data_IF_575112090328
#
_entry.id   IF_575112090328
#
_cell.length_a   1.000
_cell.length_b   1.000
_cell.length_c   1.000
_cell.angle_alpha   90.00
_cell.angle_beta   90.00
_cell.angle_gamma   90.00
#
_symmetry.space_group_name_H-M   'P 1'
#
loop_
_entity.id
_entity.type
_entity.pdbx_description
1 polymer ?
#
# COMPACT_ATOMS: atom_id res chain seq x y z
N UNK A 1 -14.00 13.03 -0.37
CA UNK A 1 -12.42 13.08 -1.25
C UNK A 1 -13.12 11.90 -2.23
N UNK A 2 -12.35 11.86 -3.03
CA UNK A 2 -12.35 10.62 -4.19
C UNK A 2 -11.57 9.16 -2.92
N UNK A 3 -11.76 8.14 -3.04
CA UNK A 3 -10.92 6.72 -2.51
C UNK A 3 -9.45 6.95 -2.79
N UNK A 4 -9.50 7.59 -4.30
CA UNK A 4 -7.81 7.71 -4.81
C UNK A 4 -6.95 8.50 -4.04
N UNK A 5 -7.78 9.95 -4.00
CA UNK A 5 -7.13 11.55 -2.65
C UNK A 5 -6.86 10.87 -1.50
N UNK A 6 -7.57 9.99 -0.97
CA UNK A 6 -7.31 9.64 0.46
C UNK A 6 -6.21 8.54 0.76
N UNK A 7 -6.02 7.53 -0.42
CA UNK A 7 -5.17 6.80 -0.48
C UNK A 7 -3.85 7.28 -0.86
N UNK A 8 -3.67 8.52 -1.62
CA UNK A 8 -2.65 9.29 -1.82
C UNK A 8 -2.16 10.07 -0.53
N UNK A 9 -3.09 10.77 0.03
CA UNK A 9 -3.02 11.53 1.36
C UNK A 9 -2.11 11.00 2.37
N UNK A 10 -2.43 9.53 2.27
CA UNK A 10 -1.88 8.74 3.40
C UNK A 10 -0.34 8.46 3.06
N UNK A 11 -0.12 8.05 2.23
CA UNK A 11 1.02 7.95 1.46
C UNK A 11 2.03 8.98 1.59
N UNK A 12 1.41 10.07 1.01
CA UNK A 12 2.53 11.51 1.39
C UNK A 12 2.89 11.15 2.76
N UNK A 13 1.61 12.02 3.74
CA UNK A 13 1.93 11.52 4.95
C UNK A 13 3.01 10.82 5.76
N UNK A 14 2.56 9.50 5.10
CA UNK A 14 3.46 8.11 5.76
C UNK A 14 4.70 8.58 5.21
N UNK A 15 5.34 8.74 3.90
CA UNK A 15 6.72 8.95 3.40
C UNK A 15 7.24 10.55 4.21
N UNK A 16 6.55 11.09 4.61
CA UNK A 16 7.08 12.82 4.88
C UNK A 16 7.32 12.13 6.97
N UNK A 17 6.55 11.09 7.06
CA UNK A 17 7.06 10.79 8.46
C UNK A 17 8.31 10.64 8.50
N UNK A 18 9.03 9.42 7.63
CA UNK A 18 9.90 9.17 7.68
C UNK A 18 11.44 10.33 7.99
N UNK A 19 10.86 11.30 6.63
CA UNK A 19 12.27 12.28 6.48
C UNK A 19 11.60 13.32 5.62
N UNK A 20 12.01 14.49 6.07
CA UNK A 20 11.95 15.91 5.11
C UNK A 20 12.15 15.41 3.68
N UNK A 21 11.12 15.46 2.28
CA UNK A 21 11.68 15.20 1.15
C UNK A 21 11.23 16.13 -0.18
N UNK A 22 11.51 16.25 -1.26
CA UNK A 22 11.12 17.20 -2.17
C UNK A 22 9.84 16.44 -2.86
N UNK A 23 8.97 17.11 -3.91
CA UNK A 23 8.08 16.72 -4.46
C UNK A 23 8.40 15.78 -6.00
N UNK A 24 9.51 15.84 -5.99
CA UNK A 24 10.32 14.11 -7.22
C UNK A 24 10.42 13.09 -6.18
N UNK A 25 11.35 13.54 -5.42
CA UNK A 25 11.37 11.83 -4.50
C UNK A 25 10.00 11.85 -4.05
N UNK A 26 9.33 12.38 -3.25
CA UNK A 26 8.05 12.13 -3.08
C UNK A 26 7.16 11.40 -4.48
N UNK A 27 7.37 12.07 -5.55
CA UNK A 27 6.06 10.80 -6.48
C UNK A 27 7.26 9.57 -6.81
N UNK A 28 9.04 9.75 -6.75
CA UNK A 28 9.55 8.65 -7.55
C UNK A 28 9.37 6.94 -5.94
N UNK A 29 9.25 7.88 -4.71
CA UNK A 29 9.05 7.09 -3.80
C UNK A 29 7.58 6.43 -3.59
N UNK A 30 6.53 7.31 -4.33
CA UNK A 30 4.81 6.79 -3.91
C UNK A 30 4.73 5.62 -5.15
N UNK A 31 5.18 6.09 -6.55
CA UNK A 31 5.60 4.92 -7.55
C UNK A 31 5.91 4.04 -7.00
N UNK A 32 6.98 3.61 -5.96
CA UNK A 32 7.43 1.85 -5.10
C UNK A 32 6.32 1.60 -4.56
N UNK A 33 5.90 2.31 -3.90
CA UNK A 33 4.79 1.79 -2.31
C UNK A 33 3.31 1.70 -3.60
N UNK A 34 2.87 2.78 -4.47
CA UNK A 34 1.40 2.36 -5.10
C UNK A 34 1.88 1.31 -6.15
N UNK A 35 2.78 0.78 -6.70
CA UNK A 35 3.20 -0.52 -7.58
C UNK A 35 3.06 0.50 -9.03
N UNK A 36 3.26 -0.25 -9.75
CA UNK A 36 3.48 -0.31 -11.13
C UNK A 36 2.87 0.33 -12.11
N UNK A 37 1.55 -0.53 -11.87
CA UNK A 37 0.15 0.13 -12.35
C UNK A 37 -0.25 1.04 -11.95
N UNK A 38 -0.16 1.82 -10.82
CA UNK A 38 -0.45 3.24 -10.13
C UNK A 38 0.27 4.33 -10.11
N UNK A 39 0.61 4.80 -11.08
CA UNK A 39 1.57 5.87 -11.43
C UNK A 39 1.10 6.81 -10.71
N UNK A 40 1.67 7.83 -9.86
CA UNK A 40 1.03 9.21 -9.34
C UNK A 40 2.11 10.17 -10.21
N UNK A 41 0.65 10.86 -10.99
CA UNK A 41 1.26 11.82 -11.52
C UNK A 41 1.27 13.37 -11.32
N UNK A 42 2.45 13.76 -11.75
CA UNK A 42 2.43 15.42 -10.89
C UNK A 42 1.41 16.38 -11.18
N UNK A 43 0.13 16.00 -11.76
CA UNK A 43 -1.52 16.11 -11.90
C UNK A 43 -1.81 16.19 -10.41
N UNK A 44 -1.85 15.03 -10.27
CA UNK A 44 -2.47 14.61 -8.30
C UNK A 44 -1.58 14.91 -7.56
N UNK A 45 -0.09 14.76 -7.36
CA UNK A 45 0.85 15.01 -6.10
C UNK A 45 0.28 16.58 -5.59
N UNK A 46 0.66 17.69 -6.96
CA UNK A 46 0.80 18.65 -6.08
C UNK A 46 -0.53 19.58 -6.00
N UNK A 47 -1.41 19.25 -6.56
CA UNK A 47 -2.80 19.38 -5.59
C UNK A 47 -2.67 18.76 -4.47
N UNK A 48 -2.55 17.55 -4.00
CA UNK A 48 -2.17 16.69 -2.62
C UNK A 48 -1.64 17.59 -1.88
N UNK A 49 -0.66 18.23 -2.02
CA UNK A 49 0.33 18.23 -1.54
C UNK A 49 -0.02 20.05 -0.88
N UNK A 50 -1.05 20.61 -1.54
CA UNK A 50 -1.26 21.97 -1.64
C UNK A 50 -2.26 21.95 -0.36
N UNK A 51 -3.44 20.55 -0.57
CA UNK A 51 -4.17 20.66 0.22
C UNK A 51 -3.79 20.29 1.67
N UNK A 52 -2.92 19.24 1.79
CA UNK A 52 -2.00 18.60 3.10
C UNK A 52 -1.62 20.19 3.51
N UNK A 53 -0.61 21.13 3.14
CA UNK A 53 -0.15 22.76 3.60
C UNK A 53 -1.09 23.29 4.63
N UNK A 54 -2.60 23.34 2.95
CA UNK A 54 -3.39 24.34 3.69
C UNK A 54 -4.01 23.83 4.66
N UNK A 55 -4.57 22.49 5.40
CA UNK A 55 -4.56 21.95 6.50
C UNK A 55 -3.67 22.04 7.55
N UNK A 56 -2.30 22.77 7.19
CA UNK A 56 -1.38 22.69 8.66
C UNK A 56 -0.88 21.08 8.79
N UNK A 57 -0.79 20.02 7.66
CA UNK A 57 -0.85 18.67 8.24
C UNK A 57 1.28 18.97 7.84
N UNK A 58 1.65 19.34 6.89
CA UNK A 58 2.82 19.58 6.09
C UNK A 58 3.82 21.26 5.85
N UNK A 59 4.95 21.42 5.94
CA UNK A 59 5.26 22.81 6.07
C UNK A 59 6.38 22.46 4.69
N UNK A 60 6.02 23.70 4.07
CA UNK A 60 6.59 23.98 2.84
C UNK A 60 8.18 24.86 3.21
N UNK A 61 9.23 24.09 2.71
CA UNK A 61 10.64 24.74 2.79
C UNK A 61 11.09 25.17 1.53
N UNK A 62 11.69 26.63 1.44
CA UNK A 62 12.01 26.81 -0.42
C UNK A 62 13.48 26.19 0.35
N UNK A 63 14.71 25.67 -0.58
CA UNK A 63 15.98 25.46 -0.19
C UNK A 63 16.69 26.68 -1.39
N UNK A 64 17.23 27.25 -1.01
CA UNK A 64 17.94 28.23 -2.20
C UNK A 64 19.21 27.80 -2.37
N UNK A 65 19.55 27.32 -3.45
CA UNK A 65 20.43 26.60 -4.29
C UNK A 65 20.90 27.91 -5.49
N UNK A 66 22.13 28.20 -5.00
CA UNK A 66 23.04 29.28 -5.60
C UNK A 66 22.66 29.45 -7.16
N UNK A 67 22.59 30.12 -7.61
CA UNK A 67 22.42 30.24 -8.96
C UNK A 67 21.20 29.21 -10.02
N UNK A 68 20.33 28.56 -9.23
CA UNK A 68 19.35 27.81 -9.58
C UNK A 68 18.07 28.02 -8.83
N UNK A 69 16.55 27.51 -9.58
CA UNK A 69 15.27 27.97 -9.10
C UNK A 69 15.26 27.16 -7.97
N UNK A 70 14.55 27.78 -6.79
CA UNK A 70 14.80 27.07 -5.47
C UNK A 70 14.00 25.88 -5.72
N UNK A 71 14.44 24.92 -4.78
CA UNK A 71 13.80 23.70 -4.27
C UNK A 71 12.79 23.77 -3.34
N UNK A 72 11.62 23.32 -3.36
CA UNK A 72 11.19 23.20 -2.20
C UNK A 72 10.63 21.67 -1.68
N UNK A 73 11.25 21.79 -0.46
CA UNK A 73 10.81 20.61 0.43
C UNK A 73 10.09 20.50 1.60
N UNK A 74 9.21 19.74 1.70
CA UNK A 74 7.92 19.21 1.85
C UNK A 74 8.26 18.86 3.53
N UNK A 75 7.72 19.17 4.57
CA UNK A 75 8.52 18.31 6.09
C UNK A 75 7.00 18.55 6.89
N UNK A 76 6.81 16.90 7.69
CA UNK A 76 5.46 16.83 8.53
C UNK A 76 5.74 17.41 9.40
N UNK A 77 4.32 18.19 9.74
CA UNK A 77 4.12 19.05 10.74
C UNK A 77 3.66 17.93 12.41
N UNK A 78 3.37 18.60 13.53
CA UNK A 78 3.00 17.82 14.56
C UNK A 78 1.54 17.29 14.18
N UNK A 79 0.26 18.24 14.10
CA UNK A 79 -0.62 18.07 13.73
C UNK A 79 -0.57 17.11 12.45
N UNK A 80 0.17 16.87 11.28
CA UNK A 80 0.13 16.04 10.37
C UNK A 80 0.72 14.59 10.80
N UNK A 81 1.42 14.29 11.79
CA UNK A 81 1.94 13.43 12.72
C UNK A 81 0.51 12.50 13.42
N UNK A 82 -0.33 13.26 14.00
CA UNK A 82 -1.48 13.22 14.42
C UNK A 82 -2.78 12.36 13.27
N UNK A 83 -2.48 13.58 12.45
CA UNK A 83 -3.35 12.75 11.33
C UNK A 83 -2.71 11.22 10.26
N UNK A 84 -1.93 11.23 10.58
CA UNK A 84 -1.35 10.49 10.17
C UNK A 84 -1.40 9.28 10.97
N UNK A 85 -0.99 9.20 11.86
CA UNK A 85 -1.69 7.94 12.90
C UNK A 85 -3.12 7.41 13.00
N UNK A 86 -3.64 9.29 12.93
CA UNK A 86 -5.86 8.85 12.66
C UNK A 86 -5.96 7.83 11.50
N UNK A 87 -5.23 8.19 10.75
CA UNK A 87 -5.45 7.46 9.50
C UNK A 87 -5.10 5.91 9.33
N UNK A 88 -3.61 6.12 10.47
CA UNK A 88 -3.88 4.30 10.32
C UNK A 88 -4.49 3.77 11.53
N UNK A 89 -4.76 4.46 12.42
CA UNK A 89 -5.69 3.37 13.19
C UNK A 89 -6.99 2.94 12.59
N UNK A 90 -7.14 4.28 11.52
CA UNK A 90 -8.93 3.68 10.93
C UNK A 90 -8.94 2.22 10.71
N UNK A 91 -9.70 1.50 10.96
CA UNK A 91 -9.65 -0.08 10.16
C UNK A 91 -11.09 0.17 9.73
N UNK A 92 -11.20 0.13 8.21
CA UNK A 92 -12.67 0.45 7.52
C UNK A 92 -12.68 -0.11 6.36
N UNK A 93 -14.25 -0.26 5.74
CA UNK A 93 -14.01 -0.77 4.50
C UNK A 93 -12.76 -0.49 3.37
N UNK A 94 -12.83 0.70 3.37
CA UNK A 94 -11.45 1.69 1.95
C UNK A 94 -10.35 0.81 2.18
N UNK A 95 -9.96 0.24 3.78
CA UNK A 95 -8.46 -0.01 3.85
C UNK A 95 -8.12 -1.10 3.71
N UNK A 96 -9.29 -2.06 3.20
CA UNK A 96 -8.34 -3.61 2.48
C UNK A 96 -8.78 -3.85 1.39
N UNK A 97 -9.78 -2.38 0.17
CA UNK A 97 -9.79 -2.69 -1.32
C UNK A 97 -8.41 -2.70 -1.65
N UNK A 98 -8.20 -3.72 -2.70
CA UNK A 98 -6.92 -3.56 -3.19
C UNK A 98 -6.27 -2.03 -3.53
N UNK A 99 -7.06 -0.79 -3.84
CA UNK A 99 -6.40 0.50 -4.08
C UNK A 99 -5.85 0.85 -2.59
N UNK A 100 -5.92 0.81 -1.64
CA UNK A 100 -5.47 1.02 -0.40
C UNK A 100 -4.63 0.03 0.19
N UNK A 101 -5.31 -0.70 -0.07
CA UNK A 101 -4.60 -2.00 1.56
C UNK A 101 -2.75 -1.92 1.33
N UNK A 102 -2.23 -2.14 0.09
CA UNK A 102 -0.57 -1.81 -0.08
C UNK A 102 0.07 -0.52 0.26
N UNK A 103 -0.81 0.57 0.78
CA UNK A 103 -0.16 1.92 0.92
C UNK A 103 -0.31 1.19 3.13
N UNK A 104 -1.66 0.42 3.61
CA UNK A 104 -1.58 0.74 4.86
C UNK A 104 -0.30 -0.33 5.24
N UNK A 105 -0.70 -1.47 4.16
CA UNK A 105 0.55 -2.55 4.34
C UNK A 105 2.50 -1.90 4.47
N UNK A 106 2.14 -1.31 3.68
CA UNK A 106 3.61 -0.32 3.79
C UNK A 106 4.17 0.43 5.13
N UNK A 107 3.05 0.57 5.46
CA UNK A 107 3.04 1.66 6.76
C UNK A 107 2.82 0.87 8.47
N UNK A 108 2.41 -0.60 7.81
CA UNK A 108 1.74 -1.40 9.49
C UNK A 108 2.89 -1.64 10.42
N UNK A 109 4.07 -1.22 10.33
CA UNK A 109 4.93 -0.99 11.14
C UNK A 109 4.78 0.18 12.60
N UNK A 110 4.24 0.91 11.89
CA UNK A 110 3.29 2.25 12.52
C UNK A 110 1.95 1.96 13.06
N UNK A 111 1.26 1.10 12.47
CA UNK A 111 0.07 0.60 13.12
C UNK A 111 0.15 -0.46 14.63
N UNK A 112 -1.19 -0.39 14.82
CA UNK A 112 -1.16 -0.91 16.29
C UNK A 112 -1.63 -2.56 15.86
N UNK A 113 -1.46 -3.71 16.56
CA UNK A 113 -1.49 -5.14 16.28
C UNK A 113 -2.94 -5.46 16.03
N UNK A 114 -4.03 -4.87 16.82
CA UNK A 114 -5.54 -4.76 16.40
C UNK A 114 -5.79 -4.53 15.61
N UNK A 115 -5.25 -3.15 14.92
CA UNK A 115 -5.82 -2.64 13.92
C UNK A 115 -4.95 -3.21 12.31
N UNK A 116 -3.60 -3.85 12.65
CA UNK A 116 -3.48 -4.89 11.59
C UNK A 116 -4.37 -6.14 11.64
N UNK A 117 -4.51 -6.32 12.38
CA UNK A 117 -5.24 -7.74 12.25
C UNK A 117 -6.61 -7.08 11.55
N UNK A 118 -7.56 -6.10 12.14
CA UNK A 118 -8.39 -5.98 11.65
C UNK A 118 -8.61 -5.81 10.16
N UNK A 119 -7.54 -4.85 9.39
CA UNK A 119 -7.22 -5.10 8.23
C UNK A 119 -6.64 -6.24 7.45
N UNK A 120 -6.30 -7.04 7.98
CA UNK A 120 -5.83 -8.25 7.37
C UNK A 120 -6.98 -8.80 7.29
N UNK A 121 -7.74 -9.19 8.39
CA UNK A 121 -8.77 -10.30 8.25
C UNK A 121 -10.12 -9.29 6.83
N UNK A 122 -10.54 -8.00 6.86
CA UNK A 122 -11.57 -7.66 6.51
C UNK A 122 -10.96 -7.84 4.93
N UNK A 123 -9.16 -7.70 4.74
CA UNK A 123 -8.77 -8.07 3.32
C UNK A 123 -9.29 -9.64 2.81
N UNK A 124 -8.95 -10.43 3.60
CA UNK A 124 -9.11 -11.75 3.94
C UNK A 124 -10.37 -12.20 3.12
N UNK A 125 -11.26 -11.55 4.32
CA UNK A 125 -13.31 -11.60 3.64
C UNK A 125 -13.38 -11.22 2.33
N UNK A 126 -12.73 -10.28 1.86
CA UNK A 126 -13.23 -9.79 0.98
C UNK A 126 -12.67 -10.80 -0.16
N UNK A 127 -11.59 -11.04 -0.19
CA UNK A 127 -11.24 -12.21 -1.01
C UNK A 127 -11.90 -13.38 -1.09
N UNK A 128 -12.06 -13.49 -0.34
CA UNK A 128 -12.30 -14.84 -0.01
C UNK A 128 -14.02 -14.71 -0.78
N UNK A 129 -14.68 -13.91 -0.77
CA UNK A 129 -15.94 -13.52 -1.04
C UNK A 129 -15.96 -13.85 -2.66
N UNK A 130 -14.89 -12.89 -2.98
CA UNK A 130 -14.37 -12.64 -4.54
C UNK A 130 -14.37 -14.12 -5.04
N UNK A 131 -13.60 -14.94 -4.50
CA UNK A 131 -13.19 -15.83 -4.72
C UNK A 131 -14.03 -17.31 -4.74
N UNK A 132 -14.80 -17.51 -4.08
CA UNK A 132 -16.22 -18.28 -4.25
C UNK A 132 -17.05 -17.56 -5.68
N UNK A 133 -17.66 -16.11 -5.65
CA UNK A 133 -17.78 -15.64 -6.50
C UNK A 133 -17.45 -15.96 -8.43
N UNK A 134 -16.17 -16.11 -8.49
CA UNK A 134 -15.37 -15.90 -9.28
C UNK A 134 -15.25 -17.40 -9.77
N UNK A 135 -14.96 -18.57 -8.85
CA UNK A 135 -15.23 -20.30 -8.95
C UNK A 135 -16.73 -20.51 -9.20
N UNK A 136 -17.78 -20.14 -8.37
CA UNK A 136 -19.13 -20.01 -9.18
C UNK A 136 -19.33 -19.50 -10.37
N UNK A 137 -18.79 -18.52 -11.14
CA UNK A 137 -18.92 -17.96 -12.52
C UNK A 137 -18.40 -18.85 -13.39
N UNK A 138 -16.98 -19.28 -13.13
CA UNK A 138 -16.16 -20.28 -13.92
C UNK A 138 -16.76 -21.54 -14.24
N UNK A 139 -17.55 -21.77 -13.27
CA UNK A 139 -18.36 -23.12 -13.46
C UNK A 139 -19.52 -22.89 -13.99
N UNK A 140 -20.43 -21.78 -14.29
CA UNK A 140 -21.40 -22.11 -15.66
C UNK A 140 -20.91 -21.66 -16.60
N UNK A 141 -19.90 -21.21 -16.70
CA UNK A 141 -19.04 -20.74 -18.16
C UNK A 141 -18.63 -21.37 -18.62
N UNK A 142 -18.25 -22.25 -18.22
CA UNK A 142 -17.16 -23.81 -18.39
C UNK A 142 -17.21 -24.14 -20.30
N UNK A 143 -18.79 -23.86 -20.62
CA UNK A 143 -18.84 -24.91 -21.52
C UNK A 143 -18.57 -23.78 -22.91
N UNK A 144 -18.85 -22.38 -22.43
CA UNK A 144 -18.96 -21.06 -23.28
C UNK A 144 -17.98 -20.51 -23.68
N UNK A 145 -16.76 -20.69 -22.88
CA UNK A 145 -15.15 -20.06 -22.82
C UNK A 145 -14.39 -20.80 -23.65
N UNK A 146 -13.24 -20.12 -24.40
CA UNK A 146 -12.36 -20.53 -25.36
C UNK A 146 -11.30 -20.57 -24.38
N UNK A 147 -10.14 -21.37 -24.59
CA UNK A 147 -9.13 -21.76 -24.23
C UNK A 147 -8.45 -20.80 -23.16
N UNK A 148 -7.71 -20.08 -23.97
CA UNK A 148 -7.35 -18.48 -23.63
C UNK A 148 -7.86 -18.17 -22.44
N UNK A 149 -9.36 -17.74 -22.50
CA UNK A 149 -10.32 -16.88 -22.02
C UNK A 149 -9.97 -17.87 -20.61
N UNK A 150 -10.43 -18.94 -20.77
CA UNK A 150 -10.24 -20.09 -19.52
C UNK A 150 -9.15 -20.68 -19.07
N UNK A 151 -7.75 -19.57 -19.55
CA UNK A 151 -6.63 -20.32 -18.80
C UNK A 151 -6.60 -18.63 -18.11
N UNK A 152 -7.00 -17.26 -18.27
CA UNK A 152 -6.68 -16.49 -17.90
C UNK A 152 -7.53 -16.16 -16.96
N UNK A 153 -8.92 -17.06 -16.64
CA UNK A 153 -9.56 -16.96 -15.66
C UNK A 153 -9.19 -17.87 -14.34
N UNK A 154 -8.22 -18.75 -14.87
CA UNK A 154 -7.74 -20.03 -13.85
C UNK A 154 -6.30 -18.93 -13.43
N UNK A 155 -5.68 -18.42 -14.22
CA UNK A 155 -4.85 -17.48 -13.43
C UNK A 155 -5.15 -16.19 -12.30
N UNK A 156 -6.30 -15.79 -12.65
CA UNK A 156 -6.95 -14.46 -11.88
C UNK A 156 -7.65 -15.24 -10.36
N UNK A 157 -7.70 -16.50 -10.72
CA UNK A 157 -8.41 -17.48 -9.26
C UNK A 157 -7.11 -18.14 -8.41
N UNK A 158 -6.14 -18.73 -9.62
CA UNK A 158 -5.00 -18.89 -8.39
C UNK A 158 -4.36 -17.59 -8.42
N UNK A 159 -3.85 -16.60 -8.41
CA UNK A 159 -3.59 -15.78 -7.83
C UNK A 159 -4.20 -14.80 -6.39
N UNK A 160 -5.67 -15.05 -6.38
CA UNK A 160 -6.45 -14.76 -5.86
C UNK A 160 -5.92 -15.85 -4.21
N UNK A 161 -6.36 -17.24 -4.25
CA UNK A 161 -6.00 -17.82 -3.90
C UNK A 161 -5.04 -17.79 -2.65
N UNK A 162 -3.63 -17.90 -3.52
CA UNK A 162 -2.13 -17.25 -3.25
C UNK A 162 -2.14 -16.07 -2.30
N UNK A 163 -2.94 -15.34 -2.50
CA UNK A 163 -3.25 -14.09 -1.69
C UNK A 163 -3.91 -14.33 -0.05
N UNK A 164 -5.30 -15.32 -0.59
CA UNK A 164 -6.07 -15.70 0.96
C UNK A 164 -4.73 -16.24 1.28
N UNK A 165 -4.15 -17.32 1.21
CA UNK A 165 -3.09 -18.39 1.78
C UNK A 165 -1.81 -17.59 2.87
N UNK A 166 -1.41 -16.53 2.22
CA UNK A 166 -0.77 -15.27 2.34
C UNK A 166 -1.09 -14.55 3.37
N UNK A 167 -2.22 -14.38 3.68
CA UNK A 167 -2.89 -13.21 4.34
C UNK A 167 -3.16 -14.50 5.82
N UNK A 168 -3.51 -15.44 5.52
CA UNK A 168 -3.53 -16.33 6.66
C UNK A 168 -2.78 -16.56 7.45
N UNK A 169 -1.64 -16.79 6.81
CA UNK A 169 -0.20 -17.08 7.31
C UNK A 169 0.05 -15.88 7.98
N UNK A 170 0.09 -14.49 7.50
CA UNK A 170 0.36 -13.28 8.06
C UNK A 170 -0.36 -12.65 9.53
N UNK A 171 -1.65 -13.09 9.07
CA UNK A 171 -2.55 -13.03 10.77
C UNK A 171 -2.30 -14.03 11.10
N UNK A 172 -1.85 -15.72 11.19
CA UNK A 172 -1.21 -16.33 12.01
C UNK A 172 -0.16 -15.48 12.81
N UNK A 173 0.90 -15.14 12.06
CA UNK A 173 1.99 -14.93 12.64
C UNK A 173 1.94 -13.39 13.43
N UNK A 174 0.97 -12.56 13.23
CA UNK A 174 0.86 -11.56 13.90
C UNK A 174 0.14 -11.76 15.38
N UNK A 175 -0.81 -13.05 15.46
CA UNK A 175 -1.65 -13.26 16.73
C UNK A 175 -0.82 -13.78 17.62
N UNK A 176 0.56 -14.83 16.63
CA UNK A 176 1.63 -15.46 17.77
C UNK A 176 2.35 -14.48 18.41
N UNK A 177 2.73 -13.19 17.79
CA UNK A 177 3.69 -11.75 17.96
C UNK A 177 3.08 -11.40 18.98
N UNK A 178 2.13 -11.30 18.91
CA UNK A 178 0.90 -10.58 20.03
C UNK A 178 1.09 -10.84 21.56
N UNK A 179 0.49 -12.13 21.12
CA UNK A 179 0.45 -13.14 22.45
C UNK A 179 2.26 -13.73 23.25
N UNK A 180 2.94 -13.64 22.53
CA UNK A 180 4.38 -13.66 23.18
C UNK A 180 4.86 -11.98 23.87
N UNK A 181 4.37 -11.06 23.29
CA UNK A 181 4.76 -9.71 24.06
C UNK A 181 3.94 -9.36 24.73
N UNK A 182 3.00 -10.16 25.04
CA UNK A 182 1.86 -9.76 26.57
C UNK A 182 2.32 -10.59 27.70
N UNK A 183 2.57 -12.23 27.30
CA UNK A 183 3.02 -13.02 28.79
C UNK A 183 4.75 -12.54 28.88
N UNK A 184 5.65 -11.83 28.15
CA UNK A 184 6.46 -11.29 28.80
C UNK A 184 6.80 -9.96 29.52
N UNK A 185 5.34 -9.30 29.23
CA UNK A 185 5.13 -8.00 30.15
C UNK A 185 4.23 -8.46 31.94
N UNK A 186 4.13 -9.61 31.68
CA UNK A 186 3.23 -10.60 32.99
C UNK A 186 4.90 -10.93 34.02
N UNK A 187 5.48 -11.42 33.34
CA UNK A 187 7.12 -11.78 34.34
C UNK A 187 7.80 -10.98 34.86
N UNK A 188 7.65 -10.05 34.85
CA UNK A 188 8.71 -8.78 35.24
C UNK A 188 8.08 -8.24 36.54
N UNK A 189 6.58 -8.37 37.30
CA UNK A 189 6.01 -7.88 38.59
C UNK A 189 6.18 -9.00 39.71
N UNK A 190 7.00 -9.98 39.93
CA UNK A 190 7.14 -10.69 40.95
C UNK A 190 8.31 -10.01 42.18
N UNK A 191 8.08 -9.07 42.62
CA UNK A 191 8.68 -8.64 43.98
C UNK A 191 8.88 -9.16 44.63
N UNK A 192 9.73 -10.16 45.62
CA UNK A 192 9.83 -11.11 46.64
C UNK A 192 9.51 -10.51 48.00
N UNK A 193 8.63 -10.26 48.39
CA UNK A 193 8.20 -9.90 49.82
C UNK A 193 9.14 -10.56 50.89
N UNK A 194 10.10 -9.84 51.33
CA UNK A 194 10.56 -10.86 52.66
C UNK A 194 10.06 -11.21 53.75
N UNK A 195 9.82 -12.24 54.54
CA UNK A 195 9.72 -12.83 55.59
C UNK A 195 10.50 -14.18 56.13
N UNK A 196 11.27 -14.46 56.84
CA UNK A 196 11.09 -14.87 58.20
C UNK A 196 12.83 -14.25 58.99
N UNK A 197 12.65 -14.16 60.16
CA UNK A 197 14.06 -13.99 60.96
C UNK A 197 14.72 -15.58 61.43
N UNK A 198 15.63 -15.73 61.21
CA UNK A 198 16.40 -16.74 62.53
C UNK A 198 17.76 -16.37 62.82
N UNK A 199 18.03 -16.07 63.95
CA UNK A 199 19.25 -15.86 64.45
C UNK A 199 20.49 -17.35 64.11
N UNK A 200 21.77 -16.70 64.03
CA UNK A 200 22.69 -17.48 64.81
C UNK A 200 24.06 -16.24 64.73
N UNK A 201 24.75 -16.20 65.95
CA UNK A 201 26.11 -15.66 65.87
C UNK A 201 27.41 -16.37 65.04
N UNK A 202 28.63 -15.38 64.97
CA UNK A 202 30.14 -15.43 65.24
C UNK A 202 30.16 -15.81 63.28
N UNK A 203 31.69 -15.43 62.91
CA UNK A 203 32.56 -15.14 63.34
C UNK A 203 33.76 -14.10 62.26
N UNK A 204 34.68 -13.53 62.95
CA UNK A 204 35.53 -12.72 62.37
C UNK A 204 36.68 -13.06 60.91
N UNK A 205 36.41 -12.66 59.99
CA UNK A 205 37.92 -12.39 59.03
C UNK A 205 38.18 -11.89 57.75
N UNK A 206 38.73 -10.64 58.27
CA UNK A 206 39.64 -9.95 57.46
C UNK A 206 40.08 -10.81 55.77
N UNK A 207 40.50 -9.81 55.04
CA UNK A 207 41.46 -9.48 54.13
C UNK A 207 41.71 -10.03 52.48
N UNK A 208 41.58 -9.04 51.97
CA UNK A 208 42.62 -8.31 50.50
C UNK A 208 41.45 -8.58 49.45
N UNK A 209 41.78 -7.64 48.79
CA UNK A 209 42.55 -7.14 47.78
C UNK A 209 42.89 -8.26 46.64
N UNK A 210 42.99 -7.69 45.01
CA UNK A 210 43.31 -6.72 44.40
C UNK A 210 42.76 -6.81 43.19
N UNK A 211 42.50 -5.94 42.53
CA UNK A 211 42.86 -5.20 41.37
C UNK A 211 43.79 -6.55 40.14
N UNK A 212 43.50 -5.80 38.81
CA UNK A 212 43.88 -6.00 37.64
C UNK A 212 43.09 -6.69 36.99
N UNK A 213 42.32 -5.66 35.83
CA UNK A 213 43.32 -5.20 34.72
C UNK A 213 43.47 -6.51 33.36
N UNK A 214 43.60 -5.82 32.24
CA UNK A 214 43.72 -6.79 30.67
C UNK A 214 42.41 -7.29 30.01
N UNK A 215 41.92 -6.85 29.16
CA UNK A 215 42.81 -5.92 28.35
C UNK A 215 43.31 -6.83 26.85
N UNK A 216 42.15 -7.42 25.67
CA UNK A 216 43.29 -7.23 24.82
C UNK A 216 42.03 -7.41 23.15
N UNK A 217 42.36 -6.46 22.50
CA UNK A 217 41.93 -5.91 21.12
C UNK A 217 42.34 -7.68 20.04
N UNK A 218 40.80 -7.19 19.13
CA UNK A 218 40.60 -7.66 17.88
C UNK A 218 41.91 -7.41 16.86
N UNK A 219 42.22 -7.99 15.98
CA UNK A 219 42.34 -7.32 14.46
C UNK A 219 41.25 -8.63 13.63
N UNK A 220 40.31 -7.72 12.79
CA UNK A 220 40.41 -6.64 11.59
C UNK A 220 40.99 -7.81 10.40
N UNK A 221 40.14 -8.35 9.37
CA UNK A 221 40.94 -8.25 8.00
C UNK A 221 39.86 -7.79 7.01
N UNK A 222 39.71 -7.18 6.30
CA UNK A 222 39.28 -6.54 5.06
C UNK A 222 39.55 -6.70 3.79
N UNK A 223 38.82 -7.23 2.14
CA UNK A 223 39.75 -7.17 1.15
C UNK A 223 38.22 -7.15 0.48
N UNK A 224 37.47 -6.08 -0.41
CA UNK A 224 37.51 -5.35 -1.40
C UNK A 224 37.83 -6.53 -2.46
N UNK A 225 37.00 -6.33 -3.61
CA UNK A 225 37.28 -6.82 -4.97
C UNK A 225 35.91 -5.77 -5.36
N UNK A 226 36.03 -4.75 -6.05
CA UNK A 226 35.30 -4.09 -7.04
C UNK A 226 35.63 -5.55 -8.09
N UNK A 227 34.41 -4.82 -9.36
CA UNK A 227 34.60 -4.74 -10.59
C UNK A 227 33.20 -4.80 -11.29
N UNK A 228 33.10 -3.41 -12.01
CA UNK A 228 31.98 -3.04 -12.45
C UNK A 228 32.09 -3.47 -14.15
N UNK A 229 30.84 -3.44 -14.42
CA UNK A 229 31.27 -3.95 -16.06
C UNK A 229 29.95 -3.63 -17.04
N UNK A 230 30.19 -2.16 -17.17
CA UNK A 230 28.96 -1.27 -18.19
C UNK A 230 28.93 -2.38 -19.41
N UNK A 231 27.49 -3.06 -20.39
CA UNK A 231 27.28 -2.80 -21.54
C UNK A 231 26.04 -1.80 -21.81
N UNK A 232 26.44 -1.00 -22.41
CA UNK A 232 25.70 0.10 -23.50
C UNK A 232 24.65 -0.44 -23.80
N UNK A 233 23.74 0.17 -24.59
CA UNK A 233 22.09 0.53 -25.07
C UNK A 233 22.81 0.06 -26.89
N UNK A 234 21.79 -0.18 -26.83
CA UNK A 234 21.51 -0.05 -28.64
C UNK A 234 20.55 -0.45 -29.11
N UNK A 235 19.87 1.36 -29.25
CA UNK A 235 18.78 1.47 -29.80
C UNK A 235 18.79 0.84 -31.17
N UNK A 236 17.94 0.32 -31.64
CA UNK A 236 17.58 0.00 -33.11
C UNK A 236 16.55 0.50 -34.01
N UNK A 237 16.85 1.33 -34.58
CA UNK A 237 15.67 1.99 -35.66
C UNK A 237 14.76 1.13 -36.48
N UNK A 238 13.44 1.82 -36.34
CA UNK A 238 12.36 1.30 -37.45
C UNK A 238 12.82 1.59 -38.84
N UNK A 239 11.67 -0.02 -39.25
CA UNK A 239 12.34 -0.06 -40.39
C UNK A 239 10.65 -0.79 -40.98
N UNK A 240 9.31 0.52 -41.25
CA UNK A 240 8.74 0.56 -42.57
C UNK A 240 8.31 -0.76 -43.29
N UNK A 241 6.85 -1.40 -42.92
CA UNK A 241 5.68 -1.52 -44.05
C UNK A 241 4.64 -1.62 -43.56
N UNK A 242 3.83 -0.62 -44.15
CA UNK A 242 3.70 -0.20 -45.38
C UNK A 242 2.09 -0.04 -45.70
N UNK A 243 1.27 0.28 -45.67
CA UNK A 243 0.01 0.58 -46.38
C UNK A 243 -0.84 1.89 -45.62
N UNK A 244 -0.51 2.65 -47.16
CA UNK A 244 -1.59 3.86 -47.05
C UNK A 244 -2.55 4.21 -48.19
N UNK A 245 -3.26 4.95 -47.60
CA UNK A 245 -4.38 5.38 -48.48
C UNK A 245 -5.51 4.35 -49.37
N UNK A 246 -6.88 5.15 -49.55
CA UNK A 246 -7.94 6.29 -49.47
C UNK A 246 -8.41 6.84 -48.44
N UNK A 247 -8.30 7.50 -48.37
CA UNK A 247 -9.79 8.71 -48.21
C UNK A 247 -10.58 9.26 -49.59
N UNK A 248 -11.85 8.84 -49.11
CA UNK A 248 -13.07 9.44 -50.18
C UNK A 248 -13.88 10.53 -48.90
N UNK A 249 -14.09 11.46 -49.39
CA UNK A 249 -15.02 12.89 -48.94
C UNK A 249 -16.07 12.93 -50.50
N UNK A 250 -17.38 12.66 -50.72
CA UNK A 250 -18.44 13.90 -51.44
C UNK A 250 -19.41 13.88 -50.37
N UNK A 251 -20.30 14.04 -49.87
CA UNK A 251 -21.15 15.01 -50.25
C UNK A 251 -22.60 14.98 -51.06
N UNK A 252 -23.51 15.75 -50.68
CA UNK A 252 -24.68 15.75 -51.32
C UNK A 252 -25.79 14.92 -50.97
N UNK A 253 -26.80 14.87 -49.84
CA UNK A 253 -27.80 16.26 -49.96
C UNK A 253 -29.14 15.90 -50.61
N UNK A 254 -30.31 15.60 -50.08
CA UNK A 254 -32.06 16.02 -50.48
C UNK A 254 -32.91 15.10 -49.76
N UNK A 255 -33.65 15.36 -48.87
CA UNK A 255 -35.67 15.64 -48.97
C UNK A 255 -35.97 14.52 -48.62
N UNK A 256 -36.99 14.53 -47.45
CA UNK A 256 -37.73 14.54 -47.31
C UNK A 256 -38.90 13.03 -48.41
N UNK A 257 -39.28 12.28 -47.31
CA UNK A 257 -41.17 12.28 -47.37
C UNK A 257 -41.49 11.37 -45.81
N UNK A 258 -42.84 11.95 -45.60
CA UNK A 258 -43.55 10.96 -44.83
C UNK A 258 -44.35 10.08 -45.46
N UNK A 259 -44.43 9.01 -44.30
CA UNK A 259 -45.34 7.85 -44.81
C UNK A 259 -46.41 7.31 -43.44
N UNK A 260 -47.30 8.12 -43.31
CA UNK A 260 -48.24 7.48 -42.27
C UNK A 260 -49.41 6.47 -43.62
N UNK A 261 -49.95 5.73 -43.10
CA UNK A 261 -51.53 5.73 -43.43
C UNK A 261 -52.27 4.94 -42.42
N UNK A 262 -53.32 5.93 -41.93
CA UNK A 262 -54.49 5.35 -41.00
C UNK A 262 -55.22 4.36 -42.25
N UNK A 263 -56.31 3.17 -41.43
CA UNK A 263 -57.34 3.32 -39.84
C UNK A 263 -57.88 2.05 -40.19
N UNK A 264 -58.43 1.58 -39.33
CA UNK A 264 -59.61 1.08 -39.21
C UNK A 264 -60.02 0.00 -37.72
N UNK A 265 -60.46 0.57 -37.02
CA UNK A 265 -62.65 0.95 -36.41
C UNK A 265 -63.01 -0.40 -36.18
N UNK A 266 -63.08 -1.13 -34.50
CA UNK A 266 -64.33 -1.26 -34.42
C UNK A 266 -64.10 -1.22 -32.78
N UNK A 267 -65.34 -0.30 -32.13
CA UNK A 267 -66.75 -0.97 -31.20
C UNK A 267 -66.52 -2.13 -30.70
N UNK A 268 -66.95 -2.23 -29.79
CA UNK A 268 -68.00 -1.43 -28.67
C UNK A 268 -68.02 -1.88 -27.44
N UNK A 269 -68.62 -0.56 -26.65
CA UNK A 269 -68.98 -0.82 -24.99
C UNK A 269 -69.94 -2.03 -24.63
N UNK A 270 -69.91 -2.64 -23.43
CA UNK A 270 -70.70 -1.79 -22.32
C UNK A 270 -70.53 -1.57 -20.89
N UNK A 271 -70.91 -0.73 -20.36
CA UNK A 271 -71.30 -0.30 -19.46
C UNK A 271 -72.14 -1.62 -17.96
N UNK A 272 -71.29 -1.93 -17.39
CA UNK A 272 -71.95 -2.25 -15.64
C UNK A 272 -71.32 -1.91 -14.51
#
# INVERSE_FOLDING_TARGET
MSRRGATLELAVLGLLHEQPMHGYELRKRLSGILGAFRVVSYGSLYPCLRTLSERGWITEHAEQTRGKRPRISYELTAEGKEQFQTLMDYAGPNTWEDDSFDVHFAFFGRASSDVRLRILEGRRSRLEERLDGAREQARLRRERTDRYTAELHRYGLEATEHEVRWLNELITAEREGSESKSTGMTTRAGIPSQSAAEDTEREVSESKTTDLSTGRRIPSQSATEDTEREVSESKTTDLSTGRRIPSQSATEDTELENNSPRTSSQTEDPTA
#
